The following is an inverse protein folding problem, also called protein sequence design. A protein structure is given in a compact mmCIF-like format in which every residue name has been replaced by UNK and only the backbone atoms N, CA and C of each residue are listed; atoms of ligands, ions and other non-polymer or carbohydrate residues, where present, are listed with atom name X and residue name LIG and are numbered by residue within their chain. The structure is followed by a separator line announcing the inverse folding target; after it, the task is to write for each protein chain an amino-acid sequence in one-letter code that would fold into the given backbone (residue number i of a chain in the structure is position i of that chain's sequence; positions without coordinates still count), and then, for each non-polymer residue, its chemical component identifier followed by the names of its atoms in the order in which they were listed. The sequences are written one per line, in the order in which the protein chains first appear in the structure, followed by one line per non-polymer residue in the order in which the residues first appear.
data_IF_663751163812
#
_entry.id   IF_663751163812
#
_cell.length_a   1.000
_cell.length_b   1.000
_cell.length_c   1.000
_cell.angle_alpha   90.00
_cell.angle_beta   90.00
_cell.angle_gamma   90.00
#
_symmetry.space_group_name_H-M   'P 1'
#
loop_
_entity.id
_entity.type
_entity.pdbx_description
1 polymer ?
#
# COMPACT_ATOMS: atom_id res chain seq x y z
N UNK A 1 54.27 34.29 68.85
CA UNK A 1 55.61 33.82 68.33
C UNK A 1 55.83 32.51 67.77
N UNK A 2 56.22 31.59 67.04
CA UNK A 2 57.17 30.67 66.83
C UNK A 2 56.26 29.29 67.00
N UNK A 3 55.94 28.24 66.11
CA UNK A 3 56.68 28.00 64.70
C UNK A 3 55.93 26.95 64.21
N UNK A 4 55.40 26.48 63.12
CA UNK A 4 54.79 24.91 62.02
C UNK A 4 55.36 23.81 62.72
N UNK A 5 55.30 22.83 62.60
CA UNK A 5 55.26 21.27 61.62
C UNK A 5 54.03 20.62 61.46
N UNK A 6 53.36 21.15 60.11
CA UNK A 6 52.62 20.48 59.03
C UNK A 6 53.85 19.66 58.65
N UNK A 7 53.77 18.06 58.35
CA UNK A 7 54.49 17.13 58.15
C UNK A 7 54.14 16.92 56.29
N UNK A 8 55.70 16.69 56.41
CA UNK A 8 56.02 17.13 54.70
C UNK A 8 55.41 15.64 53.71
N UNK A 9 54.71 14.80 53.86
CA UNK A 9 53.64 14.10 53.68
C UNK A 9 52.89 14.41 52.70
N UNK A 10 52.39 15.74 52.81
CA UNK A 10 51.20 16.37 51.77
C UNK A 10 51.31 17.18 50.73
N UNK A 11 52.78 17.19 50.76
CA UNK A 11 53.40 18.23 49.56
C UNK A 11 54.03 17.33 48.25
N UNK A 12 54.21 15.61 48.72
CA UNK A 12 54.64 14.90 47.42
C UNK A 12 53.35 14.31 46.66
N UNK A 13 51.84 14.42 47.70
CA UNK A 13 50.86 13.77 46.51
C UNK A 13 50.23 14.70 45.75
N UNK A 14 50.43 15.91 45.68
CA UNK A 14 49.99 17.13 44.68
C UNK A 14 51.07 17.08 43.32
N UNK A 15 52.26 16.69 43.66
CA UNK A 15 53.34 17.02 42.18
C UNK A 15 53.04 15.97 41.42
N UNK A 16 52.48 14.68 41.51
CA UNK A 16 52.34 12.81 40.82
C UNK A 16 50.82 12.91 40.44
N UNK A 17 50.05 14.39 40.49
CA UNK A 17 48.78 14.31 39.53
C UNK A 17 49.33 14.88 38.45
N UNK A 18 49.93 16.02 38.36
CA UNK A 18 50.67 17.06 37.03
C UNK A 18 51.77 16.78 35.64
N UNK A 19 51.68 15.22 35.73
CA UNK A 19 52.73 14.52 34.68
C UNK A 19 52.75 13.37 34.56
N UNK A 20 51.78 13.34 33.60
CA UNK A 20 51.02 12.10 33.19
C UNK A 20 50.32 12.47 32.30
N UNK A 21 50.29 13.58 31.22
CA UNK A 21 50.35 13.77 30.09
C UNK A 21 51.32 13.09 28.62
N UNK A 22 50.93 12.46 28.43
CA UNK A 22 51.20 11.97 26.93
C UNK A 22 50.67 10.31 26.21
N UNK A 23 50.25 10.05 25.44
CA UNK A 23 49.86 9.00 24.96
C UNK A 23 48.82 7.69 25.26
N UNK A 24 47.64 8.36 25.43
CA UNK A 24 46.05 7.44 25.28
C UNK A 24 46.00 7.76 24.01
N UNK A 25 46.07 7.09 22.81
CA UNK A 25 45.90 7.21 21.06
C UNK A 25 44.48 7.67 21.37
N UNK A 26 43.30 8.30 20.90
CA UNK A 26 42.40 8.51 20.63
C UNK A 26 42.11 7.50 19.74
N UNK A 27 41.48 6.17 19.62
CA UNK A 27 41.25 6.11 18.65
C UNK A 27 39.49 6.05 18.55
N UNK A 28 39.70 7.17 17.58
CA UNK A 28 37.97 7.16 17.09
C UNK A 28 37.78 6.00 16.48
N UNK A 29 37.49 5.43 17.48
CA UNK A 29 35.87 4.19 17.23
C UNK A 29 34.55 5.61 17.05
N UNK A 30 34.77 5.91 15.30
CA UNK A 30 33.08 6.20 15.13
C UNK A 30 32.84 4.54 15.11
N UNK A 31 31.92 4.40 16.43
CA UNK A 31 30.99 3.86 16.48
C UNK A 31 29.77 4.32 15.69
N UNK A 32 29.87 4.27 14.77
CA UNK A 32 28.69 4.51 13.79
C UNK A 32 27.64 3.14 14.72
N UNK A 33 26.72 4.44 15.18
CA UNK A 33 25.56 3.20 16.00
C UNK A 33 24.61 3.33 14.39
N UNK A 34 24.51 1.87 14.19
CA UNK A 34 24.78 1.16 12.94
C UNK A 34 22.94 1.20 13.50
N UNK A 35 22.04 2.44 12.81
CA UNK A 35 21.12 2.03 12.74
C UNK A 35 20.43 0.69 12.42
N UNK A 36 19.54 0.22 13.03
CA UNK A 36 19.44 -1.39 13.28
C UNK A 36 18.51 -1.78 11.46
N UNK A 37 19.02 -2.31 11.18
CA UNK A 37 18.09 -2.93 9.90
C UNK A 37 17.25 -3.56 10.07
N UNK A 38 16.00 -3.75 9.63
CA UNK A 38 14.94 -4.78 9.50
C UNK A 38 14.42 -5.35 7.57
N UNK A 39 14.77 -6.13 7.46
CA UNK A 39 14.78 -6.53 6.02
C UNK A 39 13.96 -7.63 5.75
N UNK A 40 13.47 -8.10 4.64
CA UNK A 40 12.85 -9.27 3.99
C UNK A 40 11.67 -9.61 5.28
N UNK A 41 12.04 -11.35 5.75
CA UNK A 41 11.04 -11.81 6.21
C UNK A 41 11.04 -11.29 8.24
N UNK A 42 11.77 -10.43 7.71
CA UNK A 42 12.39 -9.61 9.54
C UNK A 42 11.17 -7.98 9.54
N UNK A 43 11.35 -7.38 8.27
CA UNK A 43 10.24 -6.48 8.30
C UNK A 43 8.39 -6.92 8.51
N UNK A 44 8.13 -6.68 9.62
CA UNK A 44 6.78 -6.98 9.46
C UNK A 44 5.93 -5.90 8.60
N UNK A 45 6.34 -5.18 8.26
CA UNK A 45 5.22 -3.87 7.17
C UNK A 45 5.26 -4.64 5.58
N UNK A 46 6.67 -5.08 5.40
CA UNK A 46 6.78 -5.47 4.11
C UNK A 46 5.49 -7.01 3.63
N UNK A 47 5.08 -7.09 2.73
CA UNK A 47 3.77 -8.51 2.90
C UNK A 47 4.32 -8.84 0.95
N UNK A 48 5.33 -9.37 1.11
CA UNK A 48 5.84 -9.77 -0.43
C UNK A 48 4.56 -10.69 -1.44
N UNK A 49 4.32 -10.60 -2.36
CA UNK A 49 2.91 -10.81 -3.04
C UNK A 49 2.87 -12.29 -3.37
N UNK A 50 4.32 -13.13 -3.36
CA UNK A 50 4.15 -14.54 -4.05
C UNK A 50 4.13 -15.46 -2.56
N UNK A 51 4.19 -14.68 -1.28
CA UNK A 51 4.22 -15.50 -0.35
C UNK A 51 2.94 -15.04 0.71
N UNK A 52 2.45 -13.85 0.87
CA UNK A 52 1.45 -13.74 1.97
C UNK A 52 0.10 -13.81 1.26
N UNK A 53 0.35 -13.55 -0.06
CA UNK A 53 -1.01 -14.01 -0.27
C UNK A 53 -1.98 -15.82 -0.42
N UNK A 54 -2.97 -15.77 -0.16
CA UNK A 54 -3.76 -17.01 0.04
C UNK A 54 -4.77 -17.21 -0.46
N UNK A 55 -4.44 -17.75 -1.50
CA UNK A 55 -5.76 -18.33 -3.18
C UNK A 55 -6.67 -18.86 -2.33
N UNK A 56 -7.95 -18.46 -2.37
CA UNK A 56 -9.22 -18.63 -2.50
C UNK A 56 -9.92 -19.15 -3.25
N UNK A 57 -9.55 -19.12 -4.56
CA UNK A 57 -10.05 -19.84 -5.64
C UNK A 57 -8.67 -19.22 -6.58
N UNK A 58 -8.80 -20.75 -8.26
CA UNK A 58 -7.98 -20.54 -9.23
C UNK A 58 -8.54 -21.32 -10.07
N UNK A 59 -8.49 -20.89 -11.11
CA UNK A 59 -8.83 -21.97 -12.63
C UNK A 59 -7.86 -21.25 -13.76
N UNK A 60 -8.18 -21.30 -14.79
CA UNK A 60 -7.19 -21.11 -15.91
C UNK A 60 -7.69 -19.31 -17.02
N UNK A 61 -9.06 -19.07 -16.03
CA UNK A 61 -9.45 -17.85 -16.21
C UNK A 61 -9.09 -16.90 -15.78
N UNK A 62 -9.12 -17.22 -14.51
CA UNK A 62 -8.00 -15.58 -13.09
C UNK A 62 -8.01 -16.83 -12.51
N UNK A 63 -7.56 -15.73 -10.78
CA UNK A 63 -7.76 -16.12 -9.15
C UNK A 63 -8.41 -15.32 -8.86
N UNK A 64 -8.85 -15.37 -7.54
CA UNK A 64 -9.01 -14.39 -5.98
C UNK A 64 -7.68 -14.70 -5.24
N UNK A 65 -6.86 -13.72 -4.61
CA UNK A 65 -6.44 -13.88 -3.37
C UNK A 65 -6.64 -13.36 -2.50
N UNK A 66 -6.27 -13.56 -1.23
CA UNK A 66 -6.30 -12.62 -0.04
C UNK A 66 -5.43 -12.45 0.95
N UNK A 67 -4.83 -11.76 1.33
CA UNK A 67 -3.83 -11.14 2.01
C UNK A 67 -3.76 -11.91 2.94
N UNK A 68 -2.52 -12.11 4.05
CA UNK A 68 -2.51 -12.57 5.16
C UNK A 68 -3.12 -11.76 6.06
N UNK A 69 -3.80 -12.06 7.19
CA UNK A 69 -3.69 -10.39 8.43
C UNK A 69 -2.64 -9.73 8.88
N UNK A 70 -3.06 -8.52 9.08
CA UNK A 70 -1.90 -7.62 9.49
C UNK A 70 -1.89 -7.75 10.59
N UNK A 71 -2.74 -8.44 11.76
CA UNK A 71 -2.35 -8.35 13.12
C UNK A 71 -1.66 -9.52 13.40
N UNK A 72 -1.39 -10.49 12.40
CA UNK A 72 -0.65 -11.92 13.16
C UNK A 72 0.75 -11.33 13.01
N UNK A 73 1.14 -10.63 11.60
CA UNK A 73 2.38 -10.80 11.47
C UNK A 73 3.25 -9.43 12.81
N UNK A 74 2.27 -8.26 13.41
CA UNK A 74 3.17 -7.51 14.00
C UNK A 74 1.63 -6.85 15.06
N UNK A 75 2.21 -6.74 16.52
CA UNK A 75 1.40 -6.07 17.12
C UNK A 75 0.95 -4.38 17.12
N UNK A 76 2.39 -3.92 16.56
CA UNK A 76 2.17 -2.85 15.75
C UNK A 76 1.18 -2.53 14.93
N UNK A 77 0.35 -3.58 14.15
CA UNK A 77 -0.70 -3.67 12.97
C UNK A 77 -1.52 -3.81 13.77
N UNK A 78 -2.11 -4.12 14.78
CA UNK A 78 -2.94 -4.47 15.52
C UNK A 78 -4.67 -4.04 15.29
N UNK A 79 -4.42 -2.75 14.86
CA UNK A 79 -6.00 -1.69 14.37
C UNK A 79 -5.65 -1.96 12.73
N UNK A 80 -5.26 -2.55 12.05
CA UNK A 80 -5.66 -3.07 10.72
C UNK A 80 -5.90 -4.66 11.02
N UNK A 81 -6.42 -5.05 12.45
CA UNK A 81 -7.56 -6.38 12.33
C UNK A 81 -8.55 -6.59 11.93
N UNK A 82 -9.36 -5.57 11.59
CA UNK A 82 -10.42 -5.82 10.95
C UNK A 82 -10.60 -5.40 8.96
N UNK A 83 -9.74 -5.14 8.99
CA UNK A 83 -9.46 -4.56 7.23
C UNK A 83 -8.09 -6.19 6.29
N UNK A 84 -8.88 -6.52 5.52
CA UNK A 84 -8.21 -7.39 4.56
C UNK A 84 -8.02 -7.00 3.12
N UNK A 85 -6.81 -7.20 2.48
CA UNK A 85 -6.68 -6.98 1.02
C UNK A 85 -7.03 -8.04 0.42
N UNK A 86 -7.58 -8.09 -0.34
CA UNK A 86 -8.44 -9.00 -1.85
C UNK A 86 -8.04 -8.51 -2.83
N UNK A 87 -7.25 -9.11 -3.86
CA UNK A 87 -6.88 -9.43 -5.44
C UNK A 87 -7.57 -10.24 -6.36
N UNK A 88 -8.31 -10.05 -7.36
CA UNK A 88 -8.49 -10.61 -8.24
C UNK A 88 -8.20 -10.31 -9.55
N UNK A 89 -7.98 -11.27 -10.50
CA UNK A 89 -7.14 -11.02 -11.83
C UNK A 89 -8.09 -12.22 -12.50
N UNK A 90 -8.63 -11.25 -13.40
CA UNK A 90 -8.99 -12.67 -14.96
C UNK A 90 -8.55 -12.33 -16.54
N UNK A 91 -8.31 -13.06 -16.98
CA UNK A 91 -8.04 -13.04 -18.23
C UNK A 91 -9.79 -12.50 -19.06
N UNK A 92 -9.57 -12.28 -20.66
CA UNK A 92 -10.24 -11.20 -21.52
C UNK A 92 -11.45 -12.24 -21.37
N UNK A 93 -12.69 -11.69 -21.63
CA UNK A 93 -13.81 -12.41 -22.02
C UNK A 93 -14.45 -12.99 -20.88
N UNK A 94 -14.02 -12.90 -19.95
CA UNK A 94 -14.17 -13.82 -18.41
C UNK A 94 -15.95 -12.73 -17.30
N UNK A 95 -16.15 -14.01 -16.81
CA UNK A 95 -17.07 -13.31 -15.90
C UNK A 95 -17.07 -14.18 -14.24
N UNK A 96 -17.05 -13.37 -13.16
CA UNK A 96 -16.93 -13.24 -11.78
C UNK A 96 -18.32 -13.78 -11.52
N UNK A 97 -18.91 -15.19 -10.96
CA UNK A 97 -20.44 -15.33 -10.96
C UNK A 97 -20.70 -14.61 -10.05
N UNK A 98 -22.66 -14.89 -10.13
CA UNK A 98 -23.28 -13.86 -8.80
C UNK A 98 -22.77 -14.35 -7.43
N UNK A 99 -22.25 -13.39 -6.33
CA UNK A 99 -21.99 -14.01 -4.84
C UNK A 99 -22.10 -12.77 -4.37
N UNK A 100 -22.61 -12.73 -2.88
CA UNK A 100 -22.38 -12.04 -1.68
C UNK A 100 -21.42 -11.87 -0.79
N UNK A 101 -20.69 -11.24 0.09
CA UNK A 101 -20.24 -11.61 1.38
C UNK A 101 -20.06 -10.87 2.53
N UNK A 102 -19.95 -11.26 3.40
CA UNK A 102 -20.14 -10.51 4.67
C UNK A 102 -19.13 -9.73 5.47
N UNK A 103 -19.30 -9.00 3.65
CA UNK A 103 -17.96 -7.15 4.21
C UNK A 103 -18.03 -6.18 3.24
N UNK A 104 -18.35 -5.23 3.58
CA UNK A 104 -18.06 -4.34 2.73
C UNK A 104 -16.67 -4.51 2.04
N UNK A 105 -16.91 -3.93 0.78
CA UNK A 105 -15.64 -3.97 -0.48
C UNK A 105 -15.84 -2.44 -0.43
N UNK A 106 -14.25 -1.87 -0.61
CA UNK A 106 -14.25 -0.41 -1.56
C UNK A 106 -12.81 -1.57 -2.59
N UNK A 107 -13.29 -1.43 -3.98
CA UNK A 107 -12.83 -2.01 -4.72
C UNK A 107 -12.21 -0.90 -6.16
N UNK A 108 -10.82 -1.52 -6.34
CA UNK A 108 -10.30 -0.42 -7.10
C UNK A 108 -9.77 -1.07 -8.46
N UNK A 109 -10.13 -0.51 -9.81
CA UNK A 109 -9.59 -1.12 -10.95
C UNK A 109 -8.09 -0.71 -11.12
N UNK A 110 -6.95 -1.68 -10.60
CA UNK A 110 -5.79 -1.49 -11.11
C UNK A 110 -5.24 -1.60 -12.44
N UNK A 111 -5.39 -1.97 -13.32
CA UNK A 111 -5.57 -2.57 -14.96
C UNK A 111 -6.51 -3.03 -15.08
N UNK A 112 -6.68 -3.03 -17.14
CA UNK A 112 -7.78 -3.24 -17.51
C UNK A 112 -9.38 -2.72 -17.67
N UNK A 113 -10.55 -3.08 -17.79
CA UNK A 113 -11.65 -2.82 -17.72
C UNK A 113 -12.43 -4.20 -17.10
N UNK A 114 -13.37 -3.34 -15.95
CA UNK A 114 -14.58 -4.14 -15.91
C UNK A 114 -16.44 -3.28 -16.09
N UNK A 115 -17.13 -4.35 -15.97
CA UNK A 115 -18.26 -3.96 -16.01
C UNK A 115 -18.58 -5.05 -14.61
N UNK A 116 -18.94 -3.93 -13.70
CA UNK A 116 -19.81 -4.47 -12.18
C UNK A 116 -21.06 -3.89 -12.12
N UNK A 117 -21.91 -5.02 -11.91
CA UNK A 117 -23.16 -5.12 -11.69
C UNK A 117 -23.81 -5.40 -10.13
N UNK A 118 -24.11 -4.54 -9.45
CA UNK A 118 -24.51 -4.76 -8.36
C UNK A 118 -26.23 -5.04 -8.07
N UNK A 119 -26.49 -5.80 -7.74
CA UNK A 119 -28.15 -6.84 -7.80
C UNK A 119 -28.64 -6.56 -6.39
N UNK A 120 -29.61 -5.94 -6.20
CA UNK A 120 -30.52 -4.84 -5.31
C UNK A 120 -31.77 -5.80 -5.58
N UNK A 121 -32.93 -5.89 -4.49
CA UNK A 121 -33.71 -6.82 -4.26
C UNK A 121 -35.03 -5.56 -5.22
N UNK A 122 -34.68 -4.48 -5.49
CA UNK A 122 -35.49 -3.30 -6.52
C UNK A 122 -35.30 -2.93 -7.66
N UNK A 123 -34.02 -3.98 -8.31
CA UNK A 123 -33.71 -3.83 -9.44
C UNK A 123 -32.01 -4.17 -9.27
N UNK A 124 -30.97 -3.35 -10.86
CA UNK A 124 -29.84 -3.94 -10.74
C UNK A 124 -29.23 -2.12 -11.32
N UNK A 125 -27.83 -2.47 -10.94
CA UNK A 125 -27.21 -1.14 -11.29
C UNK A 125 -26.05 -1.60 -11.95
N UNK A 126 -25.48 -1.24 -13.30
CA UNK A 126 -24.39 -2.07 -14.06
C UNK A 126 -23.39 -0.62 -14.25
N UNK A 127 -21.88 -1.12 -13.90
CA UNK A 127 -21.31 0.25 -14.32
C UNK A 127 -19.85 -0.44 -14.95
N UNK A 128 -19.54 0.27 -15.88
CA UNK A 128 -18.39 0.42 -16.73
C UNK A 128 -16.86 0.95 -15.58
N UNK A 129 -16.15 0.21 -15.37
CA UNK A 129 -14.79 0.45 -14.73
C UNK A 129 -13.92 0.56 -15.42
N UNK A 130 -12.85 1.62 -15.65
CA UNK A 130 -11.69 1.73 -15.96
C UNK A 130 -10.53 1.11 -15.55
N UNK A 131 -9.36 1.71 -15.53
CA UNK A 131 -8.30 1.65 -14.80
C UNK A 131 -8.45 3.15 -13.67
N UNK A 132 -7.78 3.07 -12.36
CA UNK A 132 -8.12 3.87 -11.56
C UNK A 132 -9.72 4.56 -11.08
N UNK A 133 -10.33 3.39 -11.90
CA UNK A 133 -11.59 3.38 -11.00
C UNK A 133 -11.75 3.22 -9.38
N UNK A 134 -12.75 3.37 -8.82
CA UNK A 134 -13.28 2.75 -7.28
C UNK A 134 -14.91 3.18 -6.93
N UNK A 135 -15.14 1.92 -6.19
CA UNK A 135 -16.21 1.71 -6.17
C UNK A 135 -16.74 1.10 -4.69
N UNK A 136 -17.42 1.52 -4.14
CA UNK A 136 -18.13 0.95 -2.63
C UNK A 136 -18.85 -0.35 -2.90
N UNK A 137 -18.76 -1.52 -2.64
CA UNK A 137 -19.89 -2.51 -2.66
C UNK A 137 -20.30 -2.80 -0.94
N UNK A 138 -21.34 -2.25 -0.85
CA UNK A 138 -21.82 -2.65 0.77
C UNK A 138 -21.99 -4.01 0.88
N UNK A 139 -21.80 -4.71 2.13
CA UNK A 139 -22.02 -5.71 2.64
C UNK A 139 -23.12 -6.07 2.47
N UNK A 140 -23.10 -7.85 2.40
CA UNK A 140 -24.40 -8.38 1.64
C UNK A 140 -24.66 -8.01 -0.06
N UNK A 141 -24.39 -7.19 -0.43
CA UNK A 141 -24.92 -6.70 -1.76
C UNK A 141 -24.65 -7.64 -2.84
N UNK A 142 -25.47 -8.64 -3.76
CA UNK A 142 -25.19 -9.71 -4.55
C UNK A 142 -24.76 -8.96 -5.54
N UNK A 143 -23.45 -9.32 -6.22
CA UNK A 143 -22.60 -8.34 -7.26
C UNK A 143 -22.14 -9.22 -8.01
N UNK A 144 -21.88 -8.86 -9.61
CA UNK A 144 -21.15 -9.95 -10.50
C UNK A 144 -20.47 -8.97 -11.48
N UNK A 145 -19.27 -9.66 -11.97
CA UNK A 145 -18.45 -8.91 -12.34
C UNK A 145 -17.88 -9.38 -13.60
N UNK A 146 -17.85 -8.32 -15.07
CA UNK A 146 -16.95 -9.33 -16.31
C UNK A 146 -16.40 -8.33 -16.48
N UNK A 147 -14.96 -9.23 -17.23
CA UNK A 147 -14.09 -8.59 -18.17
C UNK A 147 -14.45 -8.44 -19.11
N UNK A 148 -15.29 -7.26 -20.05
CA UNK A 148 -15.43 -7.29 -21.64
C UNK A 148 -14.04 -7.08 -22.37
N UNK A 149 -13.13 -7.20 -22.11
CA UNK A 149 -11.84 -7.02 -22.61
C UNK A 149 -11.52 -8.09 -23.91
N UNK A 150 -10.85 -7.99 -25.21
CA UNK A 150 -10.70 -8.77 -26.10
C UNK A 150 -9.48 -9.37 -25.84
N UNK A 151 -8.40 -8.65 -25.22
CA UNK A 151 -7.00 -8.79 -24.96
C UNK A 151 -6.01 -8.64 -23.76
N UNK A 152 -6.84 -7.57 -22.92
CA UNK A 152 -6.38 -6.81 -21.72
C UNK A 152 -6.88 -7.72 -20.58
N UNK A 153 -6.04 -8.84 -19.57
CA UNK A 153 -6.36 -9.01 -18.12
C UNK A 153 -6.89 -8.17 -17.50
N UNK A 154 -7.75 -8.25 -16.67
CA UNK A 154 -8.35 -7.46 -15.52
C UNK A 154 -7.55 -7.83 -14.39
N UNK A 155 -7.36 -6.55 -13.57
CA UNK A 155 -6.32 -6.71 -12.85
C UNK A 155 -7.37 -5.81 -11.41
N UNK A 156 -7.90 -5.88 -10.10
CA UNK A 156 -8.38 -5.56 -9.09
C UNK A 156 -7.83 -5.66 -7.87
N UNK A 157 -8.59 -4.44 -6.90
CA UNK A 157 -7.67 -4.59 -5.86
C UNK A 157 -8.57 -4.47 -4.70
N UNK A 158 -9.36 -4.82 -3.64
CA UNK A 158 -10.06 -4.63 -2.98
C UNK A 158 -10.00 -4.36 -1.14
N UNK A 159 -10.44 -3.62 -0.76
CA UNK A 159 -10.14 -3.08 0.61
C UNK A 159 -11.29 -3.98 1.13
N UNK A 160 -11.47 -4.70 1.94
CA UNK A 160 -12.41 -5.65 2.59
C UNK A 160 -12.33 -5.16 4.07
N UNK A 161 -13.84 -4.80 4.63
CA UNK A 161 -14.10 -4.67 6.03
C UNK A 161 -14.88 -5.75 6.40
N UNK A 162 -14.81 -6.43 7.22
CA UNK A 162 -15.85 -7.63 7.39
C UNK A 162 -17.09 -7.14 8.53
N UNK A 163 -18.18 -7.73 8.55
CA UNK A 163 -18.99 -7.48 9.53
C UNK A 163 -19.27 -8.35 10.53
N UNK A 164 -19.16 -9.81 10.80
CA UNK A 164 -19.51 -10.69 11.36
C UNK A 164 -18.14 -10.67 12.52
N UNK A 165 -16.98 -10.76 11.16
CA UNK A 165 -16.15 -11.45 11.95
C UNK A 165 -14.86 -10.15 11.71
N UNK A 166 -14.14 -9.70 12.69
CA UNK A 166 -13.34 -8.63 12.64
C UNK A 166 -12.34 -9.25 11.23
N UNK A 167 -11.63 -10.50 12.00
CA UNK A 167 -10.40 -10.87 11.13
C UNK A 167 -11.18 -11.57 9.68
N UNK A 168 -11.66 -11.81 9.40
CA UNK A 168 -12.08 -12.86 8.63
C UNK A 168 -13.65 -13.04 7.59
N UNK A 169 -14.20 -12.57 6.51
CA UNK A 169 -15.05 -12.73 5.48
C UNK A 169 -15.25 -13.71 4.68
N UNK A 170 -16.74 -14.36 4.30
CA UNK A 170 -16.86 -15.43 3.47
C UNK A 170 -17.83 -15.17 2.55
N UNK A 171 -17.57 -15.39 1.34
CA UNK A 171 -18.08 -15.18 -0.10
C UNK A 171 -18.75 -16.17 0.02
N UNK A 172 -20.32 -15.96 -0.39
CA UNK A 172 -21.42 -16.59 -0.28
C UNK A 172 -22.06 -16.72 -1.72
N UNK A 173 -21.81 -17.62 -2.66
CA UNK A 173 -22.06 -17.76 -4.07
C UNK A 173 -23.38 -18.59 -4.41
N UNK A 174 -24.00 -17.62 -5.11
CA UNK A 174 -25.50 -18.14 -5.60
C UNK A 174 -25.28 -19.30 -6.73
N UNK A 175 -24.28 -19.45 -7.26
CA UNK A 175 -23.88 -20.35 -8.42
C UNK A 175 -23.63 -21.80 -7.89
N UNK A 176 -24.67 -22.68 -8.73
CA UNK A 176 -23.76 -24.07 -8.66
C UNK A 176 -22.96 -24.46 -9.88
N UNK A 177 -21.60 -24.83 -9.24
CA UNK A 177 -20.25 -25.15 -10.03
C UNK A 177 -19.53 -26.38 -9.40
N UNK A 178 -18.84 -26.76 -10.61
CA UNK A 178 -18.22 -28.06 -9.74
C UNK A 178 -17.25 -28.02 -8.68
N UNK A 179 -16.72 -26.21 -8.67
CA UNK A 179 -16.10 -26.00 -7.60
C UNK A 179 -16.60 -25.73 -6.22
N UNK A 180 -18.14 -25.77 -6.17
CA UNK A 180 -18.91 -25.04 -5.07
C UNK A 180 -19.63 -25.16 -5.11
N UNK A 181 -20.64 -25.41 -4.02
CA UNK A 181 -21.95 -25.86 -3.81
C UNK A 181 -22.99 -23.89 -4.03
N UNK A 182 -24.15 -24.05 -4.60
CA UNK A 182 -24.83 -22.65 -4.15
C UNK A 182 -25.63 -22.68 -2.71
N UNK A 183 -25.19 -21.41 -1.88
CA UNK A 183 -25.90 -21.30 -0.92
C UNK A 183 -27.22 -22.07 -0.78
N UNK A 184 -28.42 -22.02 -1.36
CA UNK A 184 -29.90 -22.08 -1.72
C UNK A 184 -29.55 -23.67 -1.76
N UNK A 185 -28.53 -24.58 -1.31
CA UNK A 185 -28.83 -26.48 -1.12
C UNK A 185 -28.41 -26.47 0.50
N UNK A 186 -27.92 -25.16 0.73
CA UNK A 186 -28.30 -25.61 2.58
C UNK A 186 -29.87 -25.67 3.51
N UNK A 187 -30.27 -24.92 2.40
CA UNK A 187 -32.14 -25.28 2.89
C UNK A 187 -32.58 -26.64 2.71
N UNK A 188 -33.42 -26.62 3.41
CA UNK A 188 -34.33 -27.85 3.39
C UNK A 188 -34.97 -28.77 2.27
N UNK A 189 -35.44 -29.42 1.66
CA UNK A 189 -36.06 -29.91 0.38
C UNK A 189 -37.23 -29.13 0.81
N UNK A 190 -37.58 -29.18 1.77
CA UNK A 190 -39.69 -28.68 2.13
C UNK A 190 -39.41 -27.23 2.26
N UNK A 191 -38.47 -26.91 2.41
CA UNK A 191 -38.19 -25.20 2.29
C UNK A 191 -38.40 -24.82 1.18
N UNK A 192 -37.26 -25.37 0.25
CA UNK A 192 -37.27 -24.70 -1.00
C UNK A 192 -38.34 -25.30 -1.97
N UNK A 193 -39.07 -26.30 -1.94
CA UNK A 193 -40.18 -26.30 -2.60
C UNK A 193 -41.53 -25.60 -1.91
N UNK A 194 -41.36 -25.10 -0.67
CA UNK A 194 -42.86 -24.20 -0.25
C UNK A 194 -42.26 -23.06 -1.21
N UNK A 195 -40.78 -22.38 -1.12
CA UNK A 195 -40.40 -20.64 -1.21
C UNK A 195 -40.36 -21.14 -2.74
N UNK A 196 -40.10 -21.57 -3.01
CA UNK A 196 -40.02 -21.74 -4.93
C UNK A 196 -41.32 -22.55 -5.97
N UNK A 197 -42.33 -22.77 -4.95
CA UNK A 197 -44.06 -23.96 -5.38
C UNK A 197 -43.87 -24.16 -6.61
N UNK A 198 -42.54 -25.22 -6.82
CA UNK A 198 -41.99 -26.07 -7.53
C UNK A 198 -41.78 -27.36 -6.51
N UNK A 199 -41.89 -28.77 -7.33
CA UNK A 199 -40.87 -29.71 -6.95
C UNK A 199 -39.35 -30.03 -6.54
N UNK A 200 -39.06 -31.11 -5.73
CA UNK A 200 -37.94 -30.58 -5.99
C UNK A 200 -36.67 -30.78 -7.02
N UNK A 201 -37.32 -31.96 -8.09
CA UNK A 201 -36.76 -32.36 -8.81
C UNK A 201 -36.41 -31.51 -10.25
N UNK A 202 -37.37 -30.80 -9.80
CA UNK A 202 -37.11 -29.48 -11.08
C UNK A 202 -35.96 -28.52 -9.97
N UNK A 203 -36.19 -28.26 -9.43
CA UNK A 203 -34.79 -27.65 -8.60
C UNK A 203 -33.87 -27.63 -8.76
N UNK A 204 -33.36 -29.22 -7.73
CA UNK A 204 -32.40 -30.07 -8.73
C UNK A 204 -31.71 -29.67 -9.89
N UNK A 205 -32.82 -30.41 -10.69
CA UNK A 205 -32.18 -30.14 -12.27
C UNK A 205 -32.17 -28.55 -12.72
N UNK A 206 -32.90 -27.42 -12.51
CA UNK A 206 -32.11 -26.46 -12.85
C UNK A 206 -31.55 -25.48 -12.10
N UNK A 207 -31.46 -25.53 -10.92
CA UNK A 207 -30.26 -24.64 -10.05
C UNK A 207 -29.27 -25.38 -9.62
N UNK A 208 -29.27 -26.41 -9.58
CA UNK A 208 -28.14 -27.26 -8.96
C UNK A 208 -27.36 -28.42 -9.89
N UNK A 209 -28.06 -28.84 -11.11
CA UNK A 209 -27.43 -29.46 -11.97
C UNK A 209 -27.61 -30.63 -10.84
N UNK A 210 -28.31 -31.27 -10.46
CA UNK A 210 -28.33 -32.90 -9.50
C UNK A 210 -28.62 -34.34 -10.37
N UNK A 211 -29.47 -33.93 -11.36
CA UNK A 211 -29.86 -35.04 -11.98
C UNK A 211 -30.09 -35.01 -13.11
N UNK A 212 -29.19 -36.01 -13.94
CA UNK A 212 -28.70 -35.71 -15.56
C UNK A 212 -27.15 -36.32 -15.94
N UNK A 213 -26.41 -37.04 -14.93
CA UNK A 213 -24.85 -37.62 -15.42
C UNK A 213 -25.66 -39.24 -16.50
N UNK A 214 -26.38 -39.20 -16.78
CA UNK A 214 -26.70 -40.33 -17.78
C UNK A 214 -27.08 -39.67 -19.31
N UNK A 215 -27.15 -38.33 -19.46
CA UNK A 215 -27.41 -38.14 -21.15
C UNK A 215 -25.87 -36.77 -21.72
N UNK A 216 -25.05 -38.03 -22.83
CA UNK A 216 -24.18 -37.43 -23.12
C UNK A 216 -24.68 -36.37 -24.08
N UNK A 217 -24.39 -34.97 -23.63
CA UNK A 217 -24.41 -34.00 -25.00
C UNK A 217 -24.87 -32.42 -24.15
N UNK A 218 -23.53 -31.74 -23.79
CA UNK A 218 -23.94 -30.36 -23.93
C UNK A 218 -24.64 -29.65 -22.77
N UNK A 219 -24.46 -29.98 -21.23
CA UNK A 219 -24.60 -29.41 -20.12
C UNK A 219 -23.50 -29.57 -18.87
N UNK A 220 -22.15 -29.62 -19.62
CA UNK A 220 -20.98 -29.36 -18.46
C UNK A 220 -21.64 -28.23 -17.34
N UNK A 221 -21.42 -28.61 -15.99
CA UNK A 221 -21.45 -27.45 -15.13
C UNK A 221 -20.51 -26.73 -15.15
N UNK A 222 -20.54 -25.47 -14.94
CA UNK A 222 -19.03 -24.46 -15.00
C UNK A 222 -17.63 -25.13 -14.37
N UNK A 223 -17.53 -25.02 -14.62
CA UNK A 223 -15.93 -25.31 -13.58
C UNK A 223 -15.66 -25.12 -12.44
N UNK A 224 -15.62 -23.65 -12.41
CA UNK A 224 -16.07 -22.53 -11.24
C UNK A 224 -16.23 -21.50 -11.20
N UNK A 225 -16.04 -20.50 -10.36
CA UNK A 225 -16.63 -19.57 -9.95
C UNK A 225 -15.73 -18.18 -11.25
N UNK A 226 -15.15 -18.48 -12.22
CA UNK A 226 -14.57 -17.46 -12.98
C UNK A 226 -14.94 -18.35 -14.62
N UNK A 227 -15.50 -17.69 -15.12
CA UNK A 227 -15.81 -18.70 -16.31
C UNK A 227 -15.58 -17.89 -17.71
N UNK A 228 -15.42 -17.98 -18.67
CA UNK A 228 -15.09 -17.49 -20.58
C UNK A 228 -16.98 -17.01 -20.77
N UNK A 229 -17.20 -15.83 -21.04
CA UNK A 229 -18.38 -15.34 -21.99
C UNK A 229 -17.53 -15.38 -23.34
N UNK A 230 -19.01 -15.58 -24.21
CA UNK A 230 -18.97 -15.71 -25.72
C UNK A 230 -19.21 -13.82 -25.74
N UNK A 231 -18.82 -13.15 -26.83
CA UNK A 231 -18.44 -11.45 -27.27
C UNK A 231 -20.20 -11.36 -26.89
N UNK A 232 -21.50 -12.18 -27.48
CA UNK A 232 -22.64 -12.15 -27.57
C UNK A 232 -23.35 -11.78 -26.58
N UNK A 233 -23.27 -12.55 -25.45
CA UNK A 233 -23.20 -12.62 -23.81
C UNK A 233 -22.78 -11.26 -23.28
N UNK A 234 -21.42 -10.64 -23.66
CA UNK A 234 -20.85 -9.70 -23.05
C UNK A 234 -21.31 -8.38 -23.29
N UNK A 235 -21.82 -8.52 -24.58
CA UNK A 235 -22.57 -7.57 -25.53
C UNK A 235 -24.00 -7.12 -24.73
N UNK A 236 -24.44 -7.93 -24.63
CA UNK A 236 -25.57 -8.20 -23.71
C UNK A 236 -25.64 -7.44 -22.18
N UNK A 237 -24.52 -8.19 -21.45
CA UNK A 237 -24.76 -7.33 -19.82
C UNK A 237 -23.93 -6.16 -19.66
N UNK A 238 -23.23 -6.39 -21.08
CA UNK A 238 -22.73 -3.94 -21.19
C UNK A 238 -23.48 -2.75 -21.62
N UNK A 239 -24.64 -3.61 -22.20
CA UNK A 239 -25.56 -2.75 -23.32
C UNK A 239 -26.47 -1.64 -22.02
N UNK A 240 -26.47 -1.65 -20.45
CA UNK A 240 -27.01 -0.61 -19.94
C UNK A 240 -25.95 -0.10 -18.83
N UNK A 241 -25.00 -0.90 -19.03
CA UNK A 241 -23.90 -0.20 -17.76
C UNK A 241 -23.72 1.39 -18.29
N UNK A 242 -23.63 1.82 -17.35
CA UNK A 242 -23.10 3.55 -17.03
C UNK A 242 -21.83 3.57 -17.16
N UNK A 243 -21.12 4.45 -17.79
CA UNK A 243 -19.64 5.06 -17.25
C UNK A 243 -19.86 5.93 -16.19
N UNK A 244 -18.46 6.18 -15.99
CA UNK A 244 -18.62 7.34 -14.57
C UNK A 244 -18.49 8.84 -14.96
N UNK A 245 -18.64 9.06 -14.52
CA UNK A 245 -18.58 10.96 -14.41
C UNK A 245 -17.59 12.02 -13.89
N UNK A 246 -17.69 12.78 -14.18
CA UNK A 246 -16.84 14.27 -12.63
C UNK A 246 -17.79 14.17 -11.60
N UNK A 247 -19.09 14.22 -12.25
CA UNK A 247 -20.16 14.45 -10.92
C UNK A 247 -19.67 13.54 -9.77
N UNK A 248 -19.86 12.02 -10.60
CA UNK A 248 -19.75 10.79 -9.39
C UNK A 248 -19.01 11.09 -8.36
N UNK A 249 -18.08 11.96 -8.46
CA UNK A 249 -17.34 12.28 -7.29
C UNK A 249 -17.82 12.56 -6.15
N UNK A 250 -18.64 13.35 -5.90
CA UNK A 250 -19.53 13.50 -4.73
C UNK A 250 -21.16 12.67 -4.45
N UNK A 251 -20.69 11.40 -5.71
CA UNK A 251 -22.06 10.48 -5.32
C UNK A 251 -22.14 9.26 -4.46
N UNK A 252 -23.17 8.86 -3.93
CA UNK A 252 -23.33 7.55 -2.55
C UNK A 252 -22.59 6.71 -3.39
N UNK A 253 -23.39 6.34 -4.33
CA UNK A 253 -23.62 4.93 -4.87
C UNK A 253 -22.75 5.13 -6.65
N UNK A 254 -22.37 5.50 -7.22
CA UNK A 254 -21.47 6.26 -8.44
C UNK A 254 -20.39 5.52 -8.03
N UNK A 255 -19.32 5.00 -9.37
CA UNK A 255 -18.24 5.32 -9.01
C UNK A 255 -17.30 5.89 -9.71
N UNK A 256 -15.93 6.33 -8.77
CA UNK A 256 -15.18 7.75 -9.03
C UNK A 256 -14.12 7.17 -9.23
N UNK A 257 -13.13 8.15 -10.28
CA UNK A 257 -11.87 7.83 -10.79
C UNK A 257 -11.09 8.56 -9.88
N UNK A 258 -10.13 7.96 -9.73
CA UNK A 258 -8.95 8.75 -8.67
C UNK A 258 -8.21 9.46 -9.89
N UNK A 259 -7.61 9.49 -11.49
CA UNK A 259 -7.15 9.88 -12.31
C UNK A 259 -7.92 11.21 -13.07
N UNK A 260 -9.12 11.01 -12.62
CA UNK A 260 -9.73 12.15 -13.14
C UNK A 260 -9.78 13.68 -12.44
N UNK A 261 -8.99 13.79 -10.90
CA UNK A 261 -8.76 14.90 -10.47
C UNK A 261 -7.49 15.19 -10.90
N UNK A 262 -7.25 16.74 -10.51
CA UNK A 262 -5.64 17.28 -10.24
C UNK A 262 -5.08 16.14 -9.27
N UNK A 263 -3.75 16.28 -9.39
CA UNK A 263 -2.79 15.77 -8.38
C UNK A 263 -2.85 16.77 -7.44
N UNK A 264 -2.64 16.15 -6.16
CA UNK A 264 -2.28 16.64 -5.34
C UNK A 264 -0.90 17.35 -4.73
N UNK A 265 -0.03 16.75 -5.59
CA UNK A 265 1.63 16.84 -5.54
C UNK A 265 1.66 16.24 -7.11
N UNK A 266 2.44 17.07 -7.72
CA UNK A 266 3.08 16.98 -8.92
C UNK A 266 4.41 17.49 -9.53
N UNK A 267 5.01 16.60 -10.02
CA UNK A 267 6.65 17.36 -11.27
C UNK A 267 6.96 16.73 -11.83
N UNK A 268 7.80 17.21 -12.58
CA UNK A 268 8.41 16.04 -13.27
C UNK A 268 8.86 15.12 -12.61
N UNK A 269 9.54 14.76 -11.74
CA UNK A 269 9.34 13.29 -11.03
C UNK A 269 8.18 12.29 -10.91
N UNK A 270 7.02 12.55 -10.72
CA UNK A 270 6.10 12.05 -9.64
C UNK A 270 4.69 12.69 -9.79
N UNK A 271 3.65 12.30 -9.64
CA UNK A 271 2.62 12.73 -9.72
C UNK A 271 1.60 12.17 -8.58
N UNK A 272 1.02 12.75 -7.78
CA UNK A 272 -0.12 11.81 -6.81
C UNK A 272 -1.53 12.14 -6.99
N UNK A 273 -2.38 11.58 -7.01
CA UNK A 273 -3.71 11.99 -7.12
C UNK A 273 -4.32 11.13 -5.73
N UNK A 274 -4.82 12.09 -5.10
CA UNK A 274 -5.45 11.65 -3.66
C UNK A 274 -7.44 12.06 -3.74
N UNK A 275 -8.40 11.16 -3.65
CA UNK A 275 -9.25 11.19 -2.85
C UNK A 275 -9.73 11.03 -1.73
N UNK A 276 -9.78 11.65 -0.65
CA UNK A 276 -10.20 11.90 0.89
C UNK A 276 -12.03 11.48 1.54
N UNK A 277 -11.80 11.64 2.20
CA UNK A 277 -13.41 10.92 2.85
C UNK A 277 -14.35 12.67 2.70
N UNK A 278 -13.71 13.70 2.81
CA UNK A 278 -13.82 14.87 2.87
C UNK A 278 -14.72 14.96 1.28
N UNK A 279 -14.06 14.52 0.78
CA UNK A 279 -14.43 14.80 -1.05
C UNK A 279 -15.61 13.68 -1.68
N UNK A 280 -15.47 12.20 -1.13
CA UNK A 280 -16.31 11.33 -1.84
C UNK A 280 -17.06 10.79 -0.60
N UNK A 281 -18.48 10.46 -0.44
CA UNK A 281 -19.69 9.70 0.21
C UNK A 281 -19.16 8.42 0.77
N UNK A 282 -18.78 7.63 0.03
CA UNK A 282 -18.47 5.99 -0.23
C UNK A 282 -16.94 6.32 0.80
N UNK A 283 -16.00 7.26 0.74
CA UNK A 283 -14.62 6.99 1.17
C UNK A 283 -14.93 7.55 2.92
N UNK A 284 -16.07 8.60 2.95
CA UNK A 284 -16.23 9.01 4.12
C UNK A 284 -17.02 7.97 5.21
N UNK A 285 -18.03 7.07 4.53
CA UNK A 285 -18.83 5.83 5.46
C UNK A 285 -17.63 4.85 5.79
N UNK A 286 -16.96 4.72 5.20
CA UNK A 286 -15.41 3.50 5.25
C UNK A 286 -14.34 4.71 6.02
N UNK A 287 -14.26 5.51 6.17
CA UNK A 287 -13.16 6.81 7.17
C UNK A 287 -11.75 6.08 6.54
N UNK A 288 -11.75 6.01 4.83
CA UNK A 288 -10.85 5.96 4.25
C UNK A 288 -10.62 6.83 2.87
N UNK A 289 -9.09 7.59 2.58
CA UNK A 289 -8.66 8.04 1.57
C UNK A 289 -7.98 6.82 0.44
N UNK A 290 -8.20 7.78 -0.90
CA UNK A 290 -7.57 6.37 -2.02
C UNK A 290 -6.56 7.48 -2.15
N UNK A 291 -5.27 6.77 -2.59
CA UNK A 291 -4.27 7.59 -3.43
C UNK A 291 -3.35 6.97 -4.17
N UNK A 292 -3.32 7.32 -5.74
CA UNK A 292 -3.01 7.16 -6.72
C UNK A 292 -1.85 7.48 -7.57
N UNK A 293 -0.15 7.16 -7.36
CA UNK A 293 1.01 7.81 -7.29
C UNK A 293 1.72 7.09 -8.57
N UNK A 294 2.13 7.86 -9.06
CA UNK A 294 3.40 7.54 -10.24
C UNK A 294 4.45 8.22 -10.27
N UNK A 295 5.46 7.59 -10.04
CA UNK A 295 7.17 8.17 -9.82
C UNK A 295 7.87 7.47 -11.06
N UNK A 296 8.86 8.16 -11.74
CA UNK A 296 9.32 8.06 -12.96
C UNK A 296 10.62 7.18 -12.18
N UNK A 297 11.54 6.26 -12.91
CA UNK A 297 12.46 5.61 -12.85
C UNK A 297 13.58 6.59 -11.68
N UNK A 298 14.22 6.53 -11.15
CA UNK A 298 15.52 7.47 -10.86
C UNK A 298 14.57 8.52 -9.90
N UNK A 299 12.81 8.75 -9.62
CA UNK A 299 12.27 9.62 -9.06
C UNK A 299 12.34 8.82 -7.58
N UNK A 300 12.78 9.82 -6.25
CA UNK A 300 12.30 9.81 -5.14
C UNK A 300 10.87 10.38 -4.42
N UNK A 301 10.08 9.89 -3.89
CA UNK A 301 8.89 10.62 -2.86
C UNK A 301 10.04 10.88 -1.69
N UNK A 302 10.12 12.32 -1.05
CA UNK A 302 11.47 12.51 0.13
C UNK A 302 10.27 11.85 0.94
N UNK A 303 11.12 12.55 2.25
CA UNK A 303 10.83 11.55 3.44
C UNK A 303 9.72 12.79 3.70
N UNK A 304 8.61 11.59 4.20
CA UNK A 304 7.21 12.21 4.53
C UNK A 304 6.63 11.44 5.65
N UNK A 305 5.27 12.13 6.62
CA UNK A 305 4.24 10.85 7.35
C UNK A 305 3.07 11.37 7.44
N UNK A 306 2.45 10.49 7.79
CA UNK A 306 0.98 10.81 7.77
C UNK A 306 0.54 11.16 8.85
N UNK A 307 0.32 11.69 9.02
CA UNK A 307 -0.33 12.71 10.93
C UNK A 307 -1.35 11.96 11.55
N UNK A 308 -1.89 10.68 10.58
CA UNK A 308 -3.27 9.69 11.56
C UNK A 308 -3.61 8.25 10.93
N UNK A 309 -3.35 8.72 9.49
CA UNK A 309 -3.80 7.68 8.73
C UNK A 309 -3.11 6.22 8.68
N UNK A 310 -3.08 5.70 8.89
CA UNK A 310 -2.37 4.21 8.38
C UNK A 310 -2.44 3.76 6.64
N UNK A 311 -0.93 3.34 6.36
CA UNK A 311 -1.61 3.18 4.83
C UNK A 311 -1.21 2.20 4.49
N UNK A 312 -2.41 1.10 3.93
CA UNK A 312 -1.81 0.25 3.07
C UNK A 312 -1.46 0.28 1.55
N UNK A 313 -0.30 0.01 1.22
CA UNK A 313 0.44 0.61 -0.10
C UNK A 313 -0.06 -0.93 -1.13
N UNK A 314 -0.27 -0.74 -1.96
CA UNK A 314 -0.40 -1.75 -3.19
C UNK A 314 0.34 -1.57 -4.67
N UNK A 315 1.52 -2.33 -4.77
CA UNK A 315 2.45 -1.81 -5.54
C UNK A 315 1.45 -2.32 -7.25
N UNK A 316 1.37 -1.63 -8.32
CA UNK A 316 0.73 -2.04 -9.09
C UNK A 316 1.42 -2.29 -10.34
N UNK A 317 2.40 -1.38 -10.84
CA UNK A 317 3.35 -1.66 -11.84
C UNK A 317 4.86 -1.27 -11.58
N UNK A 318 5.85 -1.63 -11.85
CA UNK A 318 7.52 -1.28 -11.45
C UNK A 318 8.09 -1.65 -9.89
N UNK A 319 9.30 -1.24 -10.28
CA UNK A 319 9.66 -1.71 -8.82
C UNK A 319 10.19 -0.41 -7.86
N UNK A 320 10.41 -0.31 -6.46
CA UNK A 320 10.85 0.38 -5.61
C UNK A 320 11.68 0.19 -4.23
N UNK A 321 12.42 0.92 -4.08
CA UNK A 321 13.11 0.73 -2.95
C UNK A 321 12.65 1.63 -1.81
N UNK A 322 11.95 1.35 -0.69
CA UNK A 322 11.37 1.57 0.38
C UNK A 322 11.95 1.79 1.63
N UNK A 323 12.01 2.69 2.23
CA UNK A 323 12.61 2.91 4.02
C UNK A 323 11.88 3.37 5.15
N UNK A 324 11.35 2.70 5.64
CA UNK A 324 10.24 3.30 6.70
C UNK A 324 11.08 3.47 8.30
N UNK A 325 11.18 4.13 9.06
CA UNK A 325 11.41 4.72 9.97
C UNK A 325 10.47 4.40 11.68
N UNK A 326 10.81 4.17 12.18
CA UNK A 326 9.96 3.89 13.30
C UNK A 326 11.43 3.91 14.94
N UNK A 327 10.26 3.71 15.89
CA UNK A 327 11.01 3.51 16.88
C UNK A 327 11.25 1.42 18.09
N UNK A 328 12.32 1.77 18.83
CA UNK A 328 11.67 0.23 18.87
C UNK A 328 12.26 0.43 20.55
N UNK A 329 10.94 0.26 21.31
CA UNK A 329 11.61 0.01 23.14
C UNK A 329 13.07 -0.96 23.19
N UNK A 330 13.64 -0.60 24.12
CA UNK A 330 14.56 -1.27 24.91
C UNK A 330 14.58 -1.12 26.29
N UNK A 331 14.14 -2.64 27.00
CA UNK A 331 14.49 -2.38 28.27
C UNK A 331 16.07 -2.77 28.63
N UNK A 332 16.96 -1.91 28.99
CA UNK A 332 17.80 -2.37 29.95
C UNK A 332 18.22 -1.74 30.71
N UNK A 333 18.14 -2.49 32.23
CA UNK A 333 18.75 -1.93 33.61
C UNK A 333 17.39 -1.20 34.46
N UNK A 334 16.00 -1.48 33.89
CA UNK A 334 15.46 -0.68 34.57
C UNK A 334 15.09 1.26 33.55
N UNK A 335 15.92 1.32 32.99
CA UNK A 335 15.74 2.58 32.01
C UNK A 335 14.81 2.14 30.55
N UNK A 336 14.46 2.88 30.67
CA UNK A 336 13.19 2.47 29.17
C UNK A 336 13.88 3.81 28.27
N UNK A 337 14.42 3.11 27.11
CA UNK A 337 15.56 3.75 26.07
C UNK A 337 14.67 3.65 24.47
N UNK A 338 14.53 4.58 23.83
CA UNK A 338 13.53 4.45 22.50
C UNK A 338 14.99 4.64 21.38
N UNK A 339 15.28 3.50 20.23
CA UNK A 339 16.12 3.21 19.53
C UNK A 339 15.20 3.34 18.11
N UNK A 340 16.05 4.25 17.41
CA UNK A 340 15.81 4.17 15.92
C UNK A 340 15.69 3.54 15.22
N UNK A 341 14.69 2.70 14.19
CA UNK A 341 14.61 0.94 13.82
C UNK A 341 14.25 1.11 12.26
N UNK A 342 15.51 1.29 11.41
CA UNK A 342 14.87 1.63 9.78
C UNK A 342 14.14 0.16 9.42
N UNK A 343 13.23 -0.05 8.77
CA UNK A 343 12.40 -0.58 8.07
C UNK A 343 12.86 -0.98 6.46
N UNK A 344 13.68 -1.75 5.70
CA UNK A 344 13.44 -1.30 4.17
C UNK A 344 12.83 -2.53 3.19
N UNK A 345 12.62 -2.44 2.49
CA UNK A 345 12.49 -3.79 1.62
C UNK A 345 12.66 -3.30 0.11
N UNK A 346 12.36 -3.89 -0.65
CA UNK A 346 12.26 -4.08 -2.52
C UNK A 346 11.04 -4.45 -2.09
N UNK A 347 10.30 -3.48 -3.03
CA UNK A 347 8.71 -3.58 -3.46
C UNK A 347 8.83 -4.05 -5.17
N UNK A 348 8.31 -4.92 -5.33
CA UNK A 348 7.96 -5.27 -6.89
C UNK A 348 6.15 -5.07 -6.87
N UNK A 349 5.71 -5.74 -7.83
CA UNK A 349 4.39 -5.97 -8.90
C UNK A 349 3.59 -6.68 -7.57
N UNK A 350 2.43 -6.34 -6.97
CA UNK A 350 1.40 -6.67 -6.23
C UNK A 350 1.98 -7.16 -4.49
N UNK A 351 3.44 -6.32 -4.82
CA UNK A 351 3.37 -6.53 -2.94
C UNK A 351 2.56 -5.32 -2.24
N UNK A 352 2.29 -5.71 -1.17
CA UNK A 352 1.55 -4.80 -0.13
C UNK A 352 2.89 -4.14 1.14
N UNK A 353 2.68 -2.65 1.61
CA UNK A 353 3.46 -2.65 2.61
C UNK A 353 2.48 -1.49 3.22
N UNK A 354 2.61 -2.08 3.99
CA UNK A 354 2.04 -1.31 5.52
C UNK A 354 3.00 -0.11 6.16
N UNK A 355 2.20 1.17 5.88
CA UNK A 355 2.75 2.68 6.99
C UNK A 355 2.25 3.04 7.52
N UNK A 356 2.69 2.65 8.78
CA UNK A 356 1.71 3.24 10.18
C UNK A 356 1.59 4.62 10.30
N UNK A 357 0.29 5.29 10.79
CA UNK A 357 0.50 6.62 11.01
C UNK A 357 1.55 7.04 11.85
N UNK A 358 2.36 8.24 11.64
CA UNK A 358 3.39 8.84 12.26
C UNK A 358 4.47 8.67 12.26
N UNK A 359 4.85 7.59 11.44
CA UNK A 359 6.01 6.90 10.78
C UNK A 359 6.53 7.63 9.53
N UNK A 360 7.67 8.15 9.13
CA UNK A 360 8.45 8.74 8.34
C UNK A 360 8.67 7.61 7.89
N UNK A 361 8.87 7.91 6.18
CA UNK A 361 8.67 7.18 4.81
C UNK A 361 9.00 7.85 3.87
N UNK A 362 10.12 7.08 3.09
CA UNK A 362 10.63 7.62 1.52
C UNK A 362 10.77 6.38 1.03
N UNK A 363 10.33 6.76 -0.36
CA UNK A 363 9.92 5.63 -1.60
C UNK A 363 10.89 6.16 -3.55
N UNK A 364 11.95 5.40 -3.40
CA UNK A 364 12.59 5.22 -4.30
C UNK A 364 12.33 5.00 -5.46
N UNK A 365 12.31 5.11 -6.57
CA UNK A 365 11.93 4.24 -7.93
C UNK A 365 13.11 3.70 -8.41
N UNK A 366 12.87 2.49 -8.35
CA UNK A 366 14.07 1.72 -9.51
C UNK A 366 13.49 1.32 -10.64
N UNK A 367 12.36 1.46 -11.23
CA UNK A 367 11.80 1.48 -12.81
C UNK A 367 10.83 2.56 -12.47
N UNK A 368 10.10 2.63 -13.61
CA UNK A 368 8.73 3.49 -14.01
C UNK A 368 8.03 2.89 -12.56
N UNK A 369 7.51 3.24 -11.81
CA UNK A 369 6.44 2.78 -10.92
C UNK A 369 4.83 3.38 -10.60
N UNK A 370 4.57 2.45 -10.83
CA UNK A 370 2.76 3.06 -10.27
C UNK A 370 2.18 2.20 -8.88
N UNK A 371 2.03 2.82 -7.95
CA UNK A 371 0.96 2.23 -6.93
C UNK A 371 -0.15 2.73 -6.13
N UNK A 372 -1.22 2.17 -5.97
CA UNK A 372 -2.43 2.42 -5.22
C UNK A 372 -1.68 2.21 -3.26
N UNK A 373 -2.59 3.24 -3.10
CA UNK A 373 -2.89 3.48 -1.35
C UNK A 373 -4.30 3.43 -0.93
N UNK A 374 -4.44 2.41 0.33
CA UNK A 374 -5.57 2.92 1.11
C UNK A 374 -5.06 3.86 2.29
N UNK A 375 -5.53 4.65 2.92
CA UNK A 375 -5.59 5.14 4.09
C UNK A 375 -6.27 5.22 5.12
N UNK A 376 -6.62 4.18 5.75
CA UNK A 376 -7.20 3.99 7.27
C UNK A 376 -7.16 5.08 8.05
N UNK A 377 -8.20 5.77 8.93
CA UNK A 377 -8.41 6.53 9.47
C UNK A 377 -8.20 8.09 9.15
N UNK A 378 -8.71 8.01 7.93
CA UNK A 378 -8.69 9.15 7.03
C UNK A 378 -8.73 10.63 7.45
N UNK A 379 -9.33 10.37 8.09
CA UNK A 379 -10.61 12.22 8.14
C UNK A 379 -9.37 13.11 8.90
N UNK A 380 -8.97 14.09 8.52
CA UNK A 380 -8.45 15.15 8.28
C UNK A 380 -6.99 14.58 9.14
N UNK A 381 -6.29 13.84 7.69
CA UNK A 381 -4.99 13.04 7.60
C UNK A 381 -4.26 14.10 7.05
N UNK A 382 -3.44 14.80 7.20
CA UNK A 382 -2.20 15.94 6.87
C UNK A 382 -1.02 14.89 6.35
N UNK A 383 -0.25 14.97 5.26
CA UNK A 383 0.70 14.59 4.77
C UNK A 383 1.88 15.48 5.20
N UNK A 384 3.26 15.67 5.86
CA UNK A 384 3.92 16.23 6.34
C UNK A 384 5.16 15.79 5.56
N UNK A 385 5.99 16.70 4.66
CA UNK A 385 7.10 16.38 4.25
C UNK A 385 8.02 17.08 5.79
N UNK A 386 9.22 16.30 5.29
CA UNK A 386 10.23 16.18 6.29
C UNK A 386 11.66 17.03 5.43
N UNK A 387 11.24 17.30 4.13
CA UNK A 387 12.50 17.92 3.35
C UNK A 387 11.66 18.40 1.99
N UNK A 388 12.39 19.10 1.19
CA UNK A 388 11.70 19.95 -0.13
C UNK A 388 10.81 21.59 0.40
N UNK A 389 10.59 22.03 -0.63
CA UNK A 389 10.83 23.35 -0.59
C UNK A 389 9.48 23.74 0.35
N UNK A 390 8.19 22.84 -0.40
CA UNK A 390 7.09 23.08 0.23
C UNK A 390 6.64 21.93 0.78
N UNK A 391 5.29 22.38 2.03
CA UNK A 391 4.68 21.26 3.18
C UNK A 391 5.81 20.72 3.47
N UNK A 392 7.38 21.26 4.07
CA UNK A 392 8.17 20.79 4.90
C UNK A 392 7.95 21.59 6.48
N UNK A 393 7.58 20.38 7.54
CA UNK A 393 7.51 21.00 8.60
C UNK A 393 8.73 21.18 9.52
N UNK A 394 9.97 20.74 9.25
CA UNK A 394 11.17 21.58 9.77
C UNK A 394 11.67 22.75 9.48
N UNK A 395 11.39 23.63 7.74
CA UNK A 395 11.24 24.79 7.51
C UNK A 395 10.39 25.80 8.45
N UNK A 396 9.18 25.27 8.95
CA UNK A 396 8.19 25.87 9.76
C UNK A 396 8.65 26.14 11.20
N UNK A 397 10.06 25.28 11.96
CA UNK A 397 10.36 25.67 13.19
C UNK A 397 11.27 26.80 12.86
N UNK A 398 10.91 27.63 14.46
CA UNK A 398 12.14 28.85 14.54
C UNK A 398 13.16 28.45 14.75
N UNK A 399 14.04 29.22 14.41
CA UNK A 399 15.75 29.41 13.94
C UNK A 399 16.12 29.09 15.39
N UNK A 400 16.39 29.51 16.27
CA UNK A 400 16.43 29.64 17.63
C UNK A 400 15.63 27.77 18.35
N UNK A 401 15.00 27.56 18.04
CA UNK A 401 14.49 25.96 18.35
C UNK A 401 15.52 25.07 17.27
N UNK A 402 15.62 25.27 16.06
CA UNK A 402 16.35 24.51 14.84
C UNK A 402 17.99 24.33 16.08
N UNK A 403 18.42 25.28 16.46
CA UNK A 403 20.04 25.66 16.96
C UNK A 403 19.85 25.07 18.12
N UNK A 404 19.24 24.74 18.97
CA UNK A 404 19.17 23.82 20.41
C UNK A 404 18.54 22.17 20.01
N UNK A 405 17.83 22.27 18.90
CA UNK A 405 17.64 20.67 18.43
C UNK A 405 18.63 20.14 17.34
N UNK A 406 19.35 20.49 16.71
CA UNK A 406 20.59 19.80 16.17
C UNK A 406 21.81 20.49 16.22
N UNK A 407 22.99 19.66 16.46
CA UNK A 407 24.58 19.82 16.47
C UNK A 407 24.74 21.14 15.75
N UNK A 408 24.00 21.72 14.74
CA UNK A 408 24.83 22.76 13.82
C UNK A 408 23.91 24.47 14.62
N UNK A 409 24.68 25.75 14.02
CA UNK A 409 23.68 26.54 13.98
C UNK A 409 22.32 26.48 13.52
N UNK A 410 21.52 27.54 13.99
CA UNK A 410 20.33 27.35 13.31
C UNK A 410 20.05 28.17 11.40
N UNK A 411 21.46 29.15 11.63
CA UNK A 411 21.46 29.43 9.95
C UNK A 411 21.95 28.28 9.52
N UNK A 412 23.21 27.38 9.57
CA UNK A 412 23.70 26.33 8.94
C UNK A 412 22.23 25.69 8.52
N UNK A 413 21.61 24.65 9.74
CA UNK A 413 20.28 23.91 9.23
C UNK A 413 19.59 24.93 8.29
N UNK A 414 19.02 26.03 8.62
CA UNK A 414 18.00 26.59 7.43
C UNK A 414 18.98 26.34 6.32
N UNK A 415 19.89 27.22 6.02
CA UNK A 415 20.69 27.03 4.80
C UNK A 415 20.75 25.27 4.24
N UNK A 416 21.07 24.88 4.73
CA UNK A 416 20.96 23.16 4.55
C UNK A 416 19.65 22.56 3.91
N UNK A 417 18.64 22.87 4.79
CA UNK A 417 17.22 22.28 4.23
C UNK A 417 16.34 22.94 3.31
N UNK A 418 17.15 24.50 3.07
CA UNK A 418 16.56 24.92 1.82
C UNK A 418 17.49 24.87 0.61
N UNK A 419 18.11 24.18 0.63
CA UNK A 419 19.39 23.59 -0.40
C UNK A 419 18.21 22.82 -2.01
N UNK A 420 17.26 21.92 -1.12
CA UNK A 420 16.70 21.30 -2.34
C UNK A 420 15.28 22.15 -2.61
N UNK A 421 15.52 22.46 -3.99
CA UNK A 421 14.62 23.32 -5.01
C UNK A 421 13.59 22.73 -5.32
N UNK A 422 12.98 21.49 -5.37
CA UNK A 422 12.04 20.56 -5.40
C UNK A 422 11.47 20.12 -4.25
N UNK A 423 9.98 19.70 -4.86
CA UNK A 423 8.92 19.86 -3.46
C UNK A 423 8.42 18.07 -3.76
N UNK A 424 7.73 17.33 -2.77
CA UNK A 424 7.46 16.14 -3.05
C UNK A 424 7.98 14.96 -3.86
N UNK A 425 8.67 15.10 -4.76
CA UNK A 425 9.12 14.17 -5.70
C UNK A 425 10.89 14.63 -6.12
N UNK A 426 11.52 14.09 -5.86
CA UNK A 426 13.46 14.80 -6.97
C UNK A 426 14.20 13.63 -7.44
N UNK A 427 14.73 13.68 -7.38
CA UNK A 427 15.96 13.27 -8.25
C UNK A 427 16.85 12.41 -7.59
N UNK A 428 16.89 11.07 -7.39
CA UNK A 428 17.35 10.29 -6.52
C UNK A 428 18.76 9.86 -6.87
N UNK A 429 19.48 10.27 -7.49
CA UNK A 429 20.72 10.39 -8.41
C UNK A 429 21.88 11.76 -8.60
N UNK A 430 20.86 12.44 -7.97
CA UNK A 430 21.69 13.98 -7.49
C UNK A 430 23.08 13.97 -7.52
N UNK A 431 23.53 13.19 -6.55
CA UNK A 431 25.17 13.29 -5.80
C UNK A 431 25.56 12.35 -6.73
N UNK A 432 25.22 11.11 -6.69
CA UNK A 432 25.91 10.19 -7.59
C UNK A 432 26.47 10.40 -9.39
N UNK A 433 25.96 11.63 -10.02
CA UNK A 433 26.25 12.08 -11.07
C UNK A 433 27.47 13.91 -10.76
N UNK A 434 27.14 14.10 -9.68
CA UNK A 434 28.34 15.02 -9.01
C UNK A 434 29.60 14.35 -8.95
N UNK A 435 29.63 13.27 -8.40
CA UNK A 435 31.14 12.48 -7.85
C UNK A 435 31.71 11.47 -9.02
N UNK A 436 30.80 11.45 -10.44
CA UNK A 436 31.37 11.05 -11.52
C UNK A 436 31.69 11.92 -12.30
N UNK A 437 31.42 12.94 -12.18
CA UNK A 437 31.43 14.41 -12.76
C UNK A 437 32.79 14.76 -12.20
N UNK A 438 33.18 15.04 -11.05
CA UNK A 438 34.49 15.25 -10.48
C UNK A 438 35.58 14.51 -11.05
N UNK A 439 35.22 13.41 -11.18
CA UNK A 439 36.13 12.08 -11.65
C UNK A 439 36.76 12.29 -12.90
N UNK A 440 36.11 13.17 -14.29
CA UNK A 440 36.73 13.30 -14.79
C UNK A 440 37.50 14.63 -14.99
N UNK A 441 38.96 14.19 -14.47
CA UNK A 441 39.58 15.27 -14.83
C UNK A 441 40.54 14.63 -15.85
N UNK A 442 40.43 15.78 -17.13
CA UNK A 442 41.06 15.20 -18.34
C UNK A 442 42.60 15.03 -17.98
N UNK A 443 43.40 14.11 -17.99
CA UNK A 443 44.74 14.19 -18.34
C UNK A 443 45.20 15.26 -18.89
N UNK A 444 45.88 16.04 -18.70
CA UNK A 444 46.37 17.12 -18.76
C UNK A 444 47.35 16.56 -20.48
N UNK A 445 47.31 17.07 -21.17
CA UNK A 445 47.98 16.96 -22.28
C UNK A 445 49.81 17.37 -22.17
N UNK A 446 50.47 16.32 -22.28
CA UNK A 446 51.70 16.61 -21.83
C UNK A 446 52.26 17.02 -23.11
N UNK A 447 52.98 18.94 -23.36
CA UNK A 447 53.31 19.52 -24.29
C UNK A 447 54.79 19.16 -23.60
N UNK A 448 55.06 17.59 -24.99
CA UNK A 448 57.00 17.77 -25.12
C UNK A 448 57.04 16.82 -26.40
N UNK A 449 57.09 17.69 -27.29
CA UNK A 449 57.31 16.96 -28.85
C UNK A 449 57.34 18.23 -29.66
N UNK A 450 58.34 18.96 -29.41
CA UNK A 450 59.16 19.78 -30.09
C UNK A 450 60.55 19.58 -30.07
N UNK A 451 61.87 19.19 -30.89
CA UNK A 451 63.39 19.19 -30.21
C UNK A 451 63.63 17.93 -29.98
N UNK A 452 63.99 17.26 -31.18
CA UNK A 452 65.25 17.02 -31.91
C UNK A 452 64.98 15.84 -32.69
#
# INVERSE_FOLDING_TARGET
MMRARIPLLLLLGILFLASLSVSFGIREQHESQDVSVSRGKNNPFYFNSDRWFRTLFRNQFGHLRVLQRFDQRSNQLQNLENYRVVEFESKPNTLLLPHHADADFLLVVLNGRAVLTLVNPDGRDSYILEQGHAQKIPAGTIFFLVNPDDNENLRIIKLAVPVNNPHRFQDFFLSSTEAQQSYLQGFSKNILEASFDSDIKEINRVLFGEEGQQQKGEESQQEGVIVELKREQIRELTKHAKSSSKKSLSSEDEPFNLRNQKPVYSNRFGRLHEITPEKNPQLRDLDVFLSYVDIKEGGLLIPSYNSKATVILVVNEGEANIELVGLKQQQQQQQQSWEVQRYSAELSEDDVFVIPAAYPVAINATSNLNFLAFGINAKNNQRNFLAGEKDNVISEIPNQVLEVAFPGSGEKVVKLINKQSLSYFVDAQSQQKEKQSKGRKDPLSSILDTLH
#
